data_IF_000989187727
#
_entry.id   IF_000989187727
#
_cell.length_a   1.000
_cell.length_b   1.000
_cell.length_c   1.000
_cell.angle_alpha   90.00
_cell.angle_beta   90.00
_cell.angle_gamma   90.00
#
_symmetry.space_group_name_H-M   'P 1'
#
loop_
_entity.id
_entity.type
_entity.pdbx_description
1 polymer ?
#
# COMPACT_ATOMS: atom_id res chain seq x y z
N UNK A 1 18.57 0.95 18.90
CA UNK A 1 18.07 1.11 17.25
C UNK A 1 18.37 2.18 16.99
N UNK A 2 18.07 3.31 17.36
CA UNK A 2 18.01 4.94 17.00
C UNK A 2 19.58 5.26 16.71
N UNK A 3 20.65 4.84 17.33
CA UNK A 3 21.49 4.75 16.96
C UNK A 3 22.43 4.35 15.45
N UNK A 4 21.88 2.98 15.63
CA UNK A 4 22.03 2.09 14.33
C UNK A 4 22.10 3.02 12.88
N UNK A 5 20.64 3.44 13.19
CA UNK A 5 19.64 3.82 11.77
C UNK A 5 20.54 5.42 11.74
N UNK A 6 20.47 6.26 12.33
CA UNK A 6 21.38 7.41 12.37
C UNK A 6 23.00 7.67 11.66
N UNK A 7 23.56 6.43 12.48
CA UNK A 7 25.14 5.91 12.01
C UNK A 7 24.97 5.68 10.50
N UNK A 8 23.70 4.70 10.04
CA UNK A 8 23.63 4.74 8.60
C UNK A 8 23.14 6.07 7.74
N UNK A 9 22.14 7.05 8.62
CA UNK A 9 21.35 8.33 7.69
C UNK A 9 22.89 9.02 6.92
N UNK A 10 23.73 8.97 8.38
CA UNK A 10 24.94 9.72 8.11
C UNK A 10 26.06 9.61 6.95
N UNK A 11 26.24 8.38 7.05
CA UNK A 11 27.50 7.69 6.24
C UNK A 11 27.35 7.23 4.89
N UNK A 12 25.01 7.08 5.40
CA UNK A 12 24.71 6.17 3.43
C UNK A 12 25.57 4.81 3.37
N UNK A 13 25.57 4.23 3.98
CA UNK A 13 25.87 2.31 3.96
C UNK A 13 25.39 1.98 5.36
N UNK A 14 24.97 0.44 4.66
CA UNK A 14 24.85 -0.48 5.60
C UNK A 14 26.04 -1.11 5.71
N UNK A 15 26.94 -1.70 4.93
CA UNK A 15 27.50 -2.79 4.98
C UNK A 15 28.32 -3.44 5.92
N UNK A 16 28.62 -2.31 7.03
CA UNK A 16 28.84 -2.60 8.39
C UNK A 16 27.80 -2.97 9.10
N UNK A 17 26.43 -3.21 8.90
CA UNK A 17 25.55 -4.01 9.59
C UNK A 17 24.62 -5.26 8.95
N UNK A 18 25.14 -5.55 7.44
CA UNK A 18 25.15 -6.45 6.78
C UNK A 18 26.02 -7.90 7.90
N UNK A 19 25.23 -8.82 7.85
CA UNK A 19 25.82 -9.67 8.92
C UNK A 19 25.42 -11.09 8.71
N UNK A 20 24.20 -11.44 7.92
CA UNK A 20 23.92 -12.76 7.26
C UNK A 20 23.86 -12.95 5.99
N UNK A 21 23.58 -14.00 5.36
CA UNK A 21 24.04 -14.64 3.40
C UNK A 21 22.60 -13.96 3.34
N UNK A 22 21.21 -14.25 3.91
CA UNK A 22 20.34 -13.58 3.53
C UNK A 22 19.81 -12.07 3.52
N UNK A 23 20.99 -11.03 4.78
CA UNK A 23 21.11 -9.89 4.30
C UNK A 23 21.55 -9.40 3.02
N UNK A 24 22.75 -10.56 2.75
CA UNK A 24 23.80 -10.05 2.09
C UNK A 24 23.27 -10.31 0.40
N UNK A 25 22.36 -11.35 0.04
CA UNK A 25 21.32 -11.49 -0.66
C UNK A 25 20.13 -10.78 -1.19
N UNK A 26 19.41 -10.68 0.11
CA UNK A 26 18.37 -8.95 0.01
C UNK A 26 19.00 -7.72 -0.70
N UNK A 27 20.40 -7.35 -0.45
CA UNK A 27 21.05 -6.17 -0.90
C UNK A 27 21.54 -5.97 -2.43
N UNK A 28 21.80 -7.38 -2.81
CA UNK A 28 22.72 -7.87 -3.43
C UNK A 28 22.25 -6.83 -5.17
N UNK A 29 20.41 -6.80 -5.19
CA UNK A 29 20.06 -6.02 -6.57
C UNK A 29 20.78 -4.61 -6.48
N UNK A 30 21.08 -3.86 -5.21
CA UNK A 30 21.20 -2.53 -4.93
C UNK A 30 23.15 -2.48 -5.61
N UNK A 31 23.10 -2.62 -6.97
CA UNK A 31 24.33 -2.04 -7.93
C UNK A 31 24.66 -0.53 -8.14
N UNK A 32 25.66 -0.27 -8.48
CA UNK A 32 26.13 1.04 -9.37
C UNK A 32 25.26 1.36 -9.95
N UNK A 33 24.64 -0.25 -11.00
CA UNK A 33 23.52 0.38 -11.87
C UNK A 33 22.41 0.79 -11.51
N UNK A 34 22.22 0.29 -10.58
CA UNK A 34 20.46 0.93 -9.57
C UNK A 34 20.34 1.86 -9.64
N UNK A 35 19.76 3.06 -10.17
CA UNK A 35 19.24 4.28 -10.33
C UNK A 35 17.78 4.68 -9.62
N UNK A 36 17.32 6.15 -9.24
CA UNK A 36 16.25 6.35 -8.96
C UNK A 36 14.98 6.26 -10.35
N UNK A 37 15.89 6.12 -11.70
CA UNK A 37 15.52 6.04 -12.76
C UNK A 37 15.13 4.63 -13.68
N UNK A 38 15.92 4.13 -13.40
CA UNK A 38 16.20 3.04 -13.89
C UNK A 38 16.90 1.79 -13.10
N UNK A 39 15.81 0.80 -12.57
CA UNK A 39 16.07 -0.61 -11.88
C UNK A 39 15.02 -1.66 -11.80
N UNK A 40 15.46 -2.86 -11.74
CA UNK A 40 14.43 -4.04 -11.48
C UNK A 40 13.84 -4.18 -10.20
N UNK A 41 12.38 -5.03 -10.39
CA UNK A 41 12.01 -4.78 -9.82
C UNK A 41 12.44 -5.23 -8.32
N UNK A 42 12.36 -5.39 -6.92
CA UNK A 42 12.81 -5.90 -5.68
C UNK A 42 11.94 -5.75 -4.69
N UNK A 43 11.51 -7.39 -4.86
CA UNK A 43 10.51 -7.86 -3.56
C UNK A 43 11.02 -8.67 -2.80
N UNK A 44 11.15 -8.83 -1.03
CA UNK A 44 11.64 -8.74 -0.31
C UNK A 44 10.85 -9.28 0.93
N UNK A 45 10.46 -10.93 1.64
CA UNK A 45 9.93 -10.38 2.60
C UNK A 45 10.67 -10.79 3.65
N UNK A 46 10.58 -9.54 4.54
CA UNK A 46 11.14 -9.17 5.62
C UNK A 46 10.90 -10.13 6.86
N UNK A 47 9.51 -10.13 7.17
CA UNK A 47 8.82 -11.55 8.06
C UNK A 47 7.47 -12.00 7.50
N UNK A 48 7.63 -13.10 8.19
CA UNK A 48 6.73 -14.36 7.32
C UNK A 48 5.73 -14.31 9.22
N UNK A 49 4.73 -14.41 8.82
CA UNK A 49 3.66 -14.62 9.54
C UNK A 49 3.52 -16.36 9.78
N UNK A 50 3.34 -17.28 11.24
CA UNK A 50 3.59 -18.32 11.58
C UNK A 50 5.40 -19.17 11.55
N UNK A 51 5.90 -18.33 10.95
CA UNK A 51 7.44 -18.55 11.20
C UNK A 51 8.36 -17.73 11.75
N UNK A 52 8.19 -16.54 11.89
CA UNK A 52 8.82 -14.94 12.85
C UNK A 52 7.91 -14.90 13.70
N UNK A 53 8.49 -14.77 15.14
CA UNK A 53 7.93 -15.12 16.13
C UNK A 53 8.62 -13.40 17.03
N UNK A 54 8.18 -12.96 18.05
CA UNK A 54 8.13 -12.02 18.92
C UNK A 54 9.40 -12.98 20.35
N UNK A 55 9.73 -11.89 20.81
CA UNK A 55 10.34 -11.95 22.03
C UNK A 55 9.13 -12.75 23.43
N UNK A 56 8.08 -12.45 22.88
CA UNK A 56 6.93 -12.78 24.03
C UNK A 56 6.42 -14.68 23.36
N UNK A 57 7.11 -14.96 21.81
CA UNK A 57 6.49 -16.20 21.41
C UNK A 57 5.55 -15.89 20.14
N UNK A 58 5.10 -14.81 19.74
CA UNK A 58 3.75 -14.29 19.40
C UNK A 58 4.03 -14.30 17.86
N UNK A 59 3.48 -14.84 16.70
CA UNK A 59 3.82 -14.92 15.41
C UNK A 59 3.81 -13.04 15.10
N UNK A 60 4.65 -12.87 14.28
CA UNK A 60 5.01 -11.47 13.68
C UNK A 60 3.69 -11.29 12.59
N UNK A 61 3.02 -10.18 11.70
CA UNK A 61 2.84 -10.18 10.30
C UNK A 61 3.46 -10.15 9.36
N UNK A 62 3.17 -10.61 8.43
CA UNK A 62 4.35 -10.31 6.77
C UNK A 62 4.39 -9.48 6.66
N UNK A 63 5.72 -8.70 6.47
CA UNK A 63 6.44 -7.85 6.15
C UNK A 63 7.09 -7.95 5.12
N UNK A 64 6.59 -7.02 3.77
CA UNK A 64 7.18 -7.05 2.36
C UNK A 64 7.70 -6.06 2.32
N UNK A 65 8.70 -5.64 1.05
CA UNK A 65 9.53 -4.80 0.94
C UNK A 65 8.94 -5.01 -0.71
N UNK A 66 8.47 -3.79 -1.26
CA UNK A 66 8.95 -3.65 -2.90
C UNK A 66 9.15 -2.66 -3.32
N UNK A 67 9.80 -2.64 -4.45
CA UNK A 67 10.48 -1.65 -5.39
C UNK A 67 9.42 -2.27 -6.50
N UNK A 68 8.92 -1.28 -7.16
CA UNK A 68 8.50 -1.63 -8.67
C UNK A 68 9.66 -1.36 -9.75
N UNK A 69 9.52 -2.11 -10.76
CA UNK A 69 10.57 -1.88 -11.62
C UNK A 69 10.81 -0.09 -11.81
N UNK A 70 11.66 0.10 -12.28
CA UNK A 70 11.16 1.73 -13.49
C UNK A 70 12.34 1.77 -14.44
N UNK A 71 11.99 2.11 -15.45
CA UNK A 71 12.77 2.19 -16.63
C UNK A 71 12.78 3.65 -17.16
N UNK A 72 13.88 4.42 -17.98
CA UNK A 72 14.31 5.83 -18.67
C UNK A 72 13.17 5.74 -19.42
N UNK A 73 12.45 4.46 -20.44
CA UNK A 73 11.80 4.61 -21.45
C UNK A 73 10.16 4.61 -21.12
N UNK A 74 9.91 4.15 -20.02
CA UNK A 74 8.60 3.75 -19.45
C UNK A 74 8.37 4.86 -18.41
N UNK A 75 7.37 5.63 -18.75
CA UNK A 75 6.49 6.41 -17.73
C UNK A 75 5.63 6.38 -16.56
N UNK A 76 6.17 6.73 -15.34
CA UNK A 76 5.29 6.10 -14.13
C UNK A 76 4.63 7.34 -13.59
N UNK A 77 3.18 6.63 -13.41
CA UNK A 77 2.46 7.81 -12.27
C UNK A 77 2.72 7.48 -10.95
N UNK A 78 3.57 8.44 -10.46
CA UNK A 78 4.29 8.70 -9.02
C UNK A 78 4.00 7.55 -8.36
N UNK A 79 2.56 8.40 -7.30
CA UNK A 79 2.14 8.08 -5.79
C UNK A 79 0.91 6.91 -6.87
N UNK A 80 0.09 7.05 -7.79
CA UNK A 80 -0.93 5.73 -8.43
C UNK A 80 -0.14 4.63 -8.77
N UNK A 81 0.53 4.73 -9.26
CA UNK A 81 1.11 3.62 -10.04
C UNK A 81 2.43 2.86 -8.77
N UNK A 82 2.77 3.55 -7.51
CA UNK A 82 3.41 2.58 -6.59
C UNK A 82 2.11 1.90 -6.27
N UNK A 83 1.07 2.67 -5.83
CA UNK A 83 -0.03 2.16 -5.09
C UNK A 83 -1.20 0.95 -5.78
N UNK A 84 -0.71 0.84 -7.32
CA UNK A 84 -1.26 0.22 -8.26
C UNK A 84 0.02 -1.02 -8.35
N UNK A 85 1.20 -1.18 -8.53
CA UNK A 85 2.30 -1.84 -8.04
C UNK A 85 1.25 -2.93 -6.69
N UNK A 86 1.45 -1.97 -5.78
CA UNK A 86 1.63 -3.00 -4.56
C UNK A 86 0.08 -3.72 -4.75
N UNK A 87 -0.91 -3.18 -4.91
CA UNK A 87 -2.11 -3.88 -5.09
C UNK A 87 -2.41 -5.23 -5.67
N UNK A 88 -1.24 -5.22 -6.95
CA UNK A 88 -0.84 -6.60 -7.90
C UNK A 88 -0.22 -7.42 -7.02
N UNK A 89 0.52 -7.08 -6.53
CA UNK A 89 1.69 -7.29 -5.94
C UNK A 89 1.34 -8.30 -4.50
N UNK A 90 0.15 -7.25 -3.79
CA UNK A 90 -0.66 -7.75 -2.49
C UNK A 90 -1.59 -8.89 -2.83
N UNK A 91 -2.11 -9.12 -3.88
CA UNK A 91 -3.04 -9.87 -4.89
C UNK A 91 -2.43 -11.44 -4.82
N UNK A 92 -1.27 -11.24 -5.12
CA UNK A 92 -0.63 -12.49 -5.22
C UNK A 92 -0.23 -13.04 -3.95
N UNK A 93 0.42 -12.06 -3.78
CA UNK A 93 1.01 -12.84 -2.00
C UNK A 93 -0.01 -13.02 -0.82
N UNK A 94 -1.27 -11.95 -0.77
CA UNK A 94 -2.25 -12.49 0.54
C UNK A 94 -3.47 -12.02 0.10
N UNK A 95 -3.80 -11.88 -0.93
CA UNK A 95 -5.29 -11.16 -1.28
C UNK A 95 -6.03 -10.55 -0.56
N UNK A 96 -5.57 -9.68 0.22
CA UNK A 96 -6.24 -9.34 1.56
C UNK A 96 -7.47 -8.88 1.41
N UNK A 97 -8.89 -8.80 1.88
CA UNK A 97 -9.76 -7.96 0.88
C UNK A 97 -9.94 -6.80 1.41
N UNK A 98 -9.13 -5.93 2.56
CA UNK A 98 -9.24 -4.68 2.86
C UNK A 98 -8.00 -4.24 3.01
N UNK A 99 -7.71 -3.29 2.10
CA UNK A 99 -6.85 -2.30 1.86
C UNK A 99 -6.68 -1.06 2.92
N UNK A 100 -5.65 -1.03 3.45
CA UNK A 100 -4.84 0.67 3.77
C UNK A 100 -4.04 1.38 2.94
N UNK A 101 -4.46 2.64 3.11
CA UNK A 101 -3.06 3.34 2.43
C UNK A 101 -2.73 4.60 4.03
N UNK A 102 -1.35 4.19 3.85
CA UNK A 102 -1.04 5.42 4.78
C UNK A 102 0.30 5.86 4.73
N UNK A 103 0.45 7.33 4.66
CA UNK A 103 2.02 7.95 4.35
C UNK A 103 2.67 7.62 5.66
N UNK A 104 3.42 8.22 5.12
CA UNK A 104 5.09 8.05 6.20
C UNK A 104 5.17 8.70 7.21
N UNK A 105 4.52 9.91 7.05
CA UNK A 105 4.44 10.50 7.79
C UNK A 105 2.83 10.99 9.14
N UNK A 106 2.45 9.62 8.68
CA UNK A 106 1.11 9.36 9.48
C UNK A 106 1.59 7.78 10.13
N UNK A 107 0.73 7.27 11.26
CA UNK A 107 0.32 6.54 11.87
C UNK A 107 -0.58 6.68 12.91
N UNK A 108 -1.15 5.26 13.28
CA UNK A 108 -2.13 5.04 13.93
C UNK A 108 -1.78 4.86 15.53
N UNK A 109 -2.94 6.03 15.97
CA UNK A 109 -2.27 6.69 16.91
C UNK A 109 -3.82 5.78 18.21
N UNK A 110 -4.57 4.49 17.53
CA UNK A 110 -5.40 3.61 18.25
C UNK A 110 -5.35 2.91 17.83
N UNK A 111 -4.59 1.41 18.57
CA UNK A 111 -5.00 0.49 18.29
C UNK A 111 -5.95 -0.64 17.58
N UNK A 112 -7.40 -0.24 18.48
CA UNK A 112 -8.64 -0.81 18.40
C UNK A 112 -9.21 -0.50 16.87
N UNK A 113 -8.51 0.70 15.86
CA UNK A 113 -8.68 1.10 14.55
C UNK A 113 -9.08 0.29 13.87
N UNK A 114 -8.34 -0.77 13.49
CA UNK A 114 -8.88 -1.99 12.52
C UNK A 114 -10.16 -2.94 13.10
N UNK A 115 -10.86 -3.44 14.72
CA UNK A 115 -11.63 -3.86 14.79
C UNK A 115 -12.65 -2.48 15.12
N UNK A 116 -12.96 -1.08 14.73
CA UNK A 116 -13.67 -0.62 14.42
C UNK A 116 -14.44 -0.64 13.43
N UNK A 117 -12.78 -0.64 12.26
CA UNK A 117 -13.17 -0.44 10.68
C UNK A 117 -13.89 -1.94 10.45
N UNK A 118 -13.87 -3.19 11.02
CA UNK A 118 -14.21 -4.63 10.66
C UNK A 118 -15.91 -4.18 11.08
N UNK A 119 -16.59 -3.55 11.87
CA UNK A 119 -18.01 -3.26 12.32
C UNK A 119 -18.12 -2.95 10.96
N UNK A 120 -18.02 -2.05 9.87
CA UNK A 120 -18.68 -1.47 9.01
C UNK A 120 -18.29 -2.66 8.02
N UNK A 121 -16.97 -2.72 7.42
CA UNK A 121 -17.01 -3.98 6.56
C UNK A 121 -17.54 -5.42 6.55
N UNK A 122 -18.29 -5.87 8.37
CA UNK A 122 -18.76 -6.99 8.16
C UNK A 122 -20.56 -6.51 8.23
N UNK A 123 -21.13 -5.16 8.45
CA UNK A 123 -22.43 -5.06 8.99
C UNK A 123 -22.82 -5.90 6.98
N UNK A 124 -23.84 -6.36 6.86
CA UNK A 124 -24.53 -6.35 5.63
C UNK A 124 -25.22 -5.62 5.20
N UNK A 125 -25.73 -4.52 5.96
CA UNK A 125 -27.06 -3.46 5.18
C UNK A 125 -26.07 -2.49 4.61
N UNK A 126 -24.67 -2.40 4.71
CA UNK A 126 -23.23 -1.28 4.58
C UNK A 126 -22.77 -2.26 3.74
N UNK A 127 -22.20 -3.25 3.67
CA UNK A 127 -20.95 -3.24 2.95
C UNK A 127 -21.28 -3.73 1.40
N UNK A 128 -22.52 -4.43 1.12
CA UNK A 128 -22.79 -4.04 -0.21
C UNK A 128 -22.84 -2.85 -1.23
N UNK A 129 -22.88 -1.57 -0.16
CA UNK A 129 -22.33 0.14 -0.68
C UNK A 129 -21.00 0.03 -0.50
N UNK A 130 -20.58 -0.27 0.44
CA UNK A 130 -19.38 0.42 0.98
C UNK A 130 -17.74 0.30 -0.29
N UNK A 131 -17.21 1.53 -0.72
CA UNK A 131 -16.15 1.58 -1.27
C UNK A 131 -14.88 1.00 -0.28
N UNK A 132 -15.11 2.59 0.75
CA UNK A 132 -13.62 2.42 2.04
C UNK A 132 -14.09 2.79 3.03
N UNK A 133 -13.78 3.15 4.30
CA UNK A 133 -13.82 3.93 5.41
C UNK A 133 -12.99 5.04 5.36
N UNK A 134 -13.13 6.27 5.41
CA UNK A 134 -12.17 7.54 5.41
C UNK A 134 -11.92 7.81 6.83
N UNK A 135 -10.72 7.86 7.65
CA UNK A 135 -10.63 8.01 9.19
C UNK A 135 -9.98 9.20 8.73
N UNK A 136 -10.32 10.64 9.78
CA UNK A 136 -9.76 12.18 9.72
C UNK A 136 -8.29 12.24 10.22
N UNK A 137 -7.43 12.83 9.39
CA UNK A 137 -6.47 13.58 9.67
C UNK A 137 -6.09 14.28 10.54
N UNK A 138 -4.91 13.90 11.50
CA UNK A 138 -4.92 14.64 12.96
C UNK A 138 -3.50 14.68 12.64
N UNK A 139 -3.09 16.42 13.17
CA UNK A 139 -1.71 16.61 12.56
C UNK A 139 -1.08 16.86 14.17
N UNK A 140 0.33 16.25 14.10
CA UNK A 140 0.83 17.24 15.59
C UNK A 140 1.59 18.47 15.24
N UNK A 141 1.98 19.11 16.19
CA UNK A 141 2.86 20.26 16.79
C UNK A 141 1.81 21.45 16.31
N UNK A 142 0.97 21.67 16.36
CA UNK A 142 -0.42 22.68 15.81
C UNK A 142 0.31 23.56 16.92
N UNK A 143 0.28 24.48 17.09
CA UNK A 143 0.25 25.92 17.94
C UNK A 143 -1.37 26.40 18.69
N UNK A 144 -1.37 26.96 19.63
CA UNK A 144 -2.15 27.07 20.49
C UNK A 144 -3.22 28.05 19.40
N UNK A 145 -2.76 29.10 18.45
CA UNK A 145 -3.34 30.17 17.65
C UNK A 145 -3.34 29.39 16.30
N UNK A 146 -3.07 28.08 15.97
CA UNK A 146 -3.41 28.00 14.03
C UNK A 146 -3.73 29.13 13.67
N UNK A 147 -2.54 29.77 13.09
CA UNK A 147 -2.98 31.47 12.51
C UNK A 147 -2.53 30.91 11.01
N UNK A 148 -2.12 29.70 10.58
CA UNK A 148 -1.93 29.03 9.37
C UNK A 148 -3.01 27.93 9.22
N UNK A 149 -3.72 27.77 9.95
CA UNK A 149 -4.91 26.62 9.63
C UNK A 149 -4.11 25.46 9.65
N UNK A 150 -2.90 24.85 9.93
CA UNK A 150 -2.25 23.33 9.87
C UNK A 150 -3.38 22.38 10.27
N UNK A 151 -4.15 22.53 11.29
CA UNK A 151 -5.09 21.22 11.17
C UNK A 151 -6.21 21.20 10.46
N UNK A 152 -6.57 22.15 9.21
CA UNK A 152 -7.22 21.93 7.75
C UNK A 152 -8.54 21.46 8.29
N UNK A 153 -9.11 21.74 10.18
CA UNK A 153 -10.21 21.09 10.12
C UNK A 153 -11.49 21.35 9.15
N UNK A 154 -11.61 22.58 8.44
CA UNK A 154 -12.51 21.92 7.02
C UNK A 154 -12.65 20.91 6.69
N UNK A 155 -11.92 20.92 6.21
CA UNK A 155 -11.11 19.63 5.33
C UNK A 155 -11.53 18.31 5.93
N UNK A 156 -10.46 17.96 6.95
CA UNK A 156 -10.50 16.82 7.65
C UNK A 156 -11.81 16.70 8.82
N UNK A 157 -12.04 17.24 9.47
CA UNK A 157 -13.41 17.04 10.40
C UNK A 157 -14.66 17.49 9.84
N UNK A 158 -14.98 18.91 9.58
CA UNK A 158 -16.17 19.23 9.16
C UNK A 158 -16.89 19.30 8.00
N UNK A 159 -16.20 18.94 6.58
CA UNK A 159 -16.62 18.93 5.46
C UNK A 159 -17.23 17.16 5.43
N UNK A 160 -16.28 16.25 5.98
CA UNK A 160 -16.29 14.87 5.63
C UNK A 160 -17.38 14.01 6.65
N UNK A 161 -17.98 15.00 7.83
CA UNK A 161 -19.26 14.35 8.47
C UNK A 161 -20.69 14.82 8.05
N UNK A 162 -20.81 15.99 6.93
CA UNK A 162 -21.76 16.62 6.45
C UNK A 162 -21.73 15.56 5.05
N UNK A 163 -21.18 15.03 4.14
CA UNK A 163 -21.00 14.31 3.32
C UNK A 163 -21.40 12.97 3.32
N UNK A 164 -21.18 12.04 4.91
CA UNK A 164 -21.14 11.26 5.11
C UNK A 164 -23.33 11.16 4.99
N UNK A 165 -23.60 11.84 5.59
CA UNK A 165 -25.02 12.10 4.94
C UNK A 165 -25.61 11.62 4.04
N UNK A 166 -24.66 12.02 2.81
CA UNK A 166 -25.42 11.41 1.49
C UNK A 166 -24.73 10.46 1.26
N UNK A 167 -23.02 10.60 0.44
CA UNK A 167 -22.59 9.43 -0.28
C UNK A 167 -21.22 9.46 0.42
N UNK A 168 -21.28 9.44 1.32
CA UNK A 168 -19.84 9.76 2.44
C UNK A 168 -19.10 10.79 1.67
N UNK A 169 -17.55 10.59 2.81
CA UNK A 169 -16.64 11.49 2.29
C UNK A 169 -15.71 11.16 1.12
N UNK A 170 -14.70 12.08 0.67
CA UNK A 170 -13.83 11.71 -0.28
C UNK A 170 -12.62 11.26 0.25
N UNK A 171 -11.88 10.16 -0.52
CA UNK A 171 -10.46 9.71 0.01
C UNK A 171 -9.46 10.80 -0.32
N UNK A 172 -9.05 10.88 0.68
CA UNK A 172 -8.16 11.97 1.37
C UNK A 172 -6.31 11.45 1.02
N UNK A 173 -6.11 10.28 0.63
CA UNK A 173 -5.15 9.86 0.42
C UNK A 173 -4.60 8.55 1.16
N UNK A 174 -4.72 9.35 2.65
CA UNK A 174 -3.94 8.12 3.77
C UNK A 174 -5.39 8.16 4.68
N UNK A 175 -5.14 7.15 5.46
CA UNK A 175 -6.33 6.58 6.42
C UNK A 175 -7.15 6.16 5.94
N UNK A 176 -6.97 6.25 4.84
CA UNK A 176 -8.61 5.42 3.86
C UNK A 176 -8.26 3.81 4.29
N UNK A 177 -9.36 2.72 4.72
CA UNK A 177 -9.54 1.28 4.50
C UNK A 177 -10.51 1.11 3.20
N UNK A 178 -9.84 0.31 1.77
CA UNK A 178 -10.56 0.47 1.11
C UNK A 178 -10.98 -1.30 1.30
N UNK A 179 -12.52 -1.78 0.45
CA UNK A 179 -13.01 -2.74 -0.25
C UNK A 179 -11.88 -3.08 -1.25
N UNK A 180 -10.97 -4.00 -1.31
CA UNK A 180 -10.32 -4.85 -2.32
C UNK A 180 -10.80 -5.27 -3.54
N UNK A 181 -12.03 -5.37 -3.57
CA UNK A 181 -13.00 -5.59 -4.62
C UNK A 181 -13.61 -4.04 -5.46
N UNK A 182 -13.93 -3.04 -4.31
CA UNK A 182 -14.49 -1.97 -5.23
C UNK A 182 -13.02 -1.23 -5.92
N UNK A 183 -12.11 -1.80 -6.02
CA UNK A 183 -11.07 -1.07 -6.89
C UNK A 183 -11.08 -1.58 -7.88
N UNK A 184 -11.55 -2.85 -8.38
CA UNK A 184 -12.03 -3.56 -9.68
C UNK A 184 -13.46 -3.03 -10.29
N UNK A 185 -13.99 -1.89 -9.92
CA UNK A 185 -14.83 -1.31 -10.85
C UNK A 185 -16.16 -0.99 -9.76
N UNK A 186 -16.97 -0.84 -10.41
CA UNK A 186 -18.42 -0.31 -9.23
C UNK A 186 -18.97 -1.77 -8.88
N UNK A 187 -20.48 -1.50 -7.98
CA UNK A 187 -20.35 -2.48 -7.71
C UNK A 187 -21.70 -3.26 -8.55
N UNK A 188 -22.04 -2.62 -9.87
CA UNK A 188 -22.82 -3.17 -10.76
C UNK A 188 -21.92 -3.80 -11.96
N UNK A 189 -21.04 -3.76 -12.04
CA UNK A 189 -20.24 -4.18 -13.04
C UNK A 189 -18.60 -4.53 -12.09
N UNK A 190 -18.10 -5.10 -12.34
CA UNK A 190 -16.59 -5.95 -11.68
C UNK A 190 -15.96 -6.01 -13.17
N UNK A 191 -14.55 -5.00 -13.12
CA UNK A 191 -13.44 -5.53 -14.16
C UNK A 191 -12.90 -6.54 -13.53
N UNK A 192 -12.76 -7.82 -14.89
CA UNK A 192 -11.86 -8.94 -14.28
C UNK A 192 -10.90 -8.82 -14.66
N UNK A 193 -9.54 -8.62 -14.05
CA UNK A 193 -8.15 -8.61 -14.28
C UNK A 193 -7.78 -9.36 -15.48
N UNK A 194 -6.93 -8.97 -16.08
CA UNK A 194 -5.99 -9.98 -17.61
C UNK A 194 -5.23 -11.09 -16.75
N UNK A 195 -5.24 -11.43 -15.45
CA UNK A 195 -4.83 -12.46 -14.48
C UNK A 195 -5.68 -12.81 -13.69
N UNK A 196 -6.38 -14.24 -13.59
CA UNK A 196 -7.03 -14.76 -12.60
C UNK A 196 -6.57 -14.84 -11.33
N UNK A 197 -5.24 -15.07 -10.84
CA UNK A 197 -4.68 -14.43 -9.52
C UNK A 197 -4.74 -13.41 -9.26
N UNK A 198 -4.85 -12.34 -10.24
CA UNK A 198 -5.12 -10.88 -9.25
C UNK A 198 -6.71 -10.70 -9.00
N UNK A 199 -7.22 -11.27 -9.56
CA UNK A 199 -8.93 -11.54 -9.07
C UNK A 199 -9.29 -11.17 -7.44
N UNK A 200 -9.84 -10.34 -7.18
CA UNK A 200 -10.38 -9.81 -5.65
C UNK A 200 -10.99 -11.33 -5.01
N UNK A 201 -11.50 -12.37 -5.91
CA UNK A 201 -12.09 -13.33 -5.51
C UNK A 201 -10.94 -14.40 -5.28
N UNK A 202 -10.15 -14.32 -5.81
CA UNK A 202 -8.72 -15.25 -5.48
C UNK A 202 -8.51 -15.91 -4.44
N UNK A 203 -8.54 -16.95 -4.11
CA UNK A 203 -7.95 -17.93 -2.92
C UNK A 203 -6.62 -17.87 -2.90
N UNK A 204 -5.45 -17.32 -2.36
CA UNK A 204 -4.00 -17.62 -2.23
C UNK A 204 -3.90 -18.94 -1.98
N UNK A 205 -3.49 -19.73 -2.33
CA UNK A 205 -2.89 -20.90 -1.66
C UNK A 205 -1.41 -21.59 -1.24
N UNK A 206 -0.45 -20.55 -2.27
CA UNK A 206 1.01 -20.50 -2.15
C UNK A 206 1.16 -20.18 -1.20
N UNK A 207 2.33 -21.04 -0.25
CA UNK A 207 3.34 -19.73 0.59
C UNK A 207 3.81 -18.41 -0.31
N UNK A 208 4.01 -17.80 0.76
CA UNK A 208 4.64 -16.07 0.24
C UNK A 208 5.78 -16.39 -0.02
N UNK A 209 6.77 -16.99 -0.06
CA UNK A 209 8.17 -17.33 -0.14
C UNK A 209 8.30 -18.07 -1.25
N UNK A 210 7.17 -18.92 -1.73
CA UNK A 210 7.16 -19.59 -2.90
C UNK A 210 7.51 -19.30 -4.13
N UNK A 211 8.73 -19.63 -4.83
CA UNK A 211 9.11 -19.12 -5.84
C UNK A 211 8.65 -18.91 -7.09
N UNK A 212 7.02 -19.34 -7.51
CA UNK A 212 6.18 -19.18 -8.18
C UNK A 212 5.37 -17.56 -8.11
N UNK A 213 5.47 -17.59 -6.53
CA UNK A 213 4.10 -16.32 -6.44
C UNK A 213 5.46 -15.42 -6.32
N UNK A 214 6.88 -15.64 -6.45
CA UNK A 214 7.75 -14.20 -6.64
C UNK A 214 8.31 -14.12 -7.47
N UNK A 215 8.40 -14.86 -8.69
CA UNK A 215 8.36 -14.76 -10.06
C UNK A 215 6.85 -13.95 -10.75
N UNK A 216 5.87 -14.40 -10.25
CA UNK A 216 4.56 -13.52 -10.66
C UNK A 216 4.74 -12.69 -9.99
N UNK A 217 4.99 -12.12 -9.03
CA UNK A 217 4.96 -10.87 -8.53
C UNK A 217 6.09 -9.53 -8.68
N UNK A 218 7.32 -10.23 -9.25
CA UNK A 218 8.35 -9.68 -10.13
C UNK A 218 7.56 -9.41 -11.28
N UNK A 219 6.81 -10.12 -12.19
CA UNK A 219 6.10 -10.03 -13.71
C UNK A 219 5.00 -8.98 -13.33
N UNK A 220 4.32 -8.61 -12.26
CA UNK A 220 3.31 -7.66 -11.89
C UNK A 220 3.53 -6.56 -11.72
N UNK A 221 4.88 -6.29 -11.03
CA UNK A 221 5.44 -4.96 -10.70
C UNK A 221 6.72 -4.46 -11.64
N UNK A 222 6.42 -5.03 -12.89
CA UNK A 222 6.95 -4.91 -13.81
C UNK A 222 6.77 -3.16 -14.60
N UNK A 223 7.54 -2.02 -15.34
CA UNK A 223 7.19 -1.26 -15.82
C UNK A 223 6.21 -1.20 -16.70
N UNK A 224 6.35 -1.84 -17.47
CA UNK A 224 5.17 -2.35 -18.79
C UNK A 224 4.33 -2.98 -18.46
N UNK A 225 3.62 -3.62 -17.30
CA UNK A 225 2.86 -4.09 -17.06
C UNK A 225 1.13 -3.71 -17.14
N UNK A 226 1.39 -2.27 -17.00
CA UNK A 226 0.06 -1.38 -16.95
C UNK A 226 -0.26 -1.39 -18.92
N UNK A 227 0.48 -1.44 -19.42
CA UNK A 227 0.61 -1.33 -20.47
C UNK A 227 -0.40 -2.30 -21.54
N UNK A 228 -1.59 -1.08 -22.12
CA UNK A 228 -2.94 -2.24 -23.15
C UNK A 228 -3.67 -2.68 -21.77
N UNK A 229 -3.41 -2.24 -20.31
CA UNK A 229 -4.78 -3.16 -19.37
C UNK A 229 -5.27 -1.95 -19.19
N UNK A 230 -6.83 -2.33 -18.23
CA UNK A 230 -7.37 -1.15 -17.32
C UNK A 230 -6.62 -0.88 -16.21
N UNK A 231 -5.50 -1.05 -15.87
CA UNK A 231 -4.73 -0.84 -14.59
C UNK A 231 -4.62 1.02 -14.65
N UNK A 232 -5.11 1.54 -13.95
CA UNK A 232 -5.20 3.22 -13.79
C UNK A 232 -5.42 4.27 -14.79
N UNK A 233 -6.60 3.38 -15.27
CA UNK A 233 -7.57 3.97 -16.08
C UNK A 233 -9.17 4.05 -15.99
N UNK A 234 -9.11 2.32 -15.49
CA UNK A 234 -10.37 1.95 -15.06
C UNK A 234 -10.70 1.07 -13.93
N UNK A 235 -9.39 0.41 -13.75
CA UNK A 235 -8.87 -0.60 -12.50
C UNK A 235 -8.60 0.46 -12.13
N UNK A 236 -8.41 0.24 -10.20
CA UNK A 236 -7.92 0.90 -9.25
C UNK A 236 -8.47 2.55 -8.84
N UNK A 237 -8.33 3.11 -7.65
CA UNK A 237 -9.00 4.10 -7.16
C UNK A 237 -7.88 5.60 -7.48
N UNK A 238 -6.66 4.66 -7.53
CA UNK A 238 -5.59 5.95 -8.31
C UNK A 238 -5.53 5.87 -9.79
N UNK A 239 -6.21 6.57 -10.30
CA UNK A 239 -6.34 6.81 -11.56
C UNK A 239 -4.88 7.74 -12.00
N UNK A 240 -4.41 7.40 -12.94
CA UNK A 240 -3.10 7.85 -13.50
C UNK A 240 -3.35 8.85 -13.99
N UNK A 241 -3.68 9.72 -13.28
CA UNK A 241 -3.76 11.66 -13.15
C UNK A 241 -2.80 12.74 -13.19
N UNK A 242 -2.38 13.51 -13.75
CA UNK A 242 -0.92 14.42 -13.94
C UNK A 242 -0.51 14.74 -11.77
N UNK A 243 -1.61 15.48 -11.96
CA UNK A 243 -1.80 16.50 -10.63
C UNK A 243 -2.62 16.05 -9.44
N UNK A 244 -3.63 15.33 -9.61
CA UNK A 244 -4.30 15.24 -7.99
C UNK A 244 -5.55 13.78 -8.66
N UNK A 245 -5.45 12.78 -7.77
CA UNK A 245 -5.77 11.58 -8.15
C UNK A 245 -7.16 11.59 -7.08
N UNK A 246 -7.64 12.23 -7.24
CA UNK A 246 -9.68 12.02 -6.30
C UNK A 246 -10.68 12.92 -7.10
N UNK A 247 -11.27 12.06 -7.78
CA UNK A 247 -12.58 12.90 -8.16
C UNK A 247 -13.72 12.41 -7.45
#
# INVERSE_FOLDING_TARGET
MKRRIENVIENGKVAQYITSQQEHEAFSPWTKTFTHRDHPTVIQVLLESGKDIDVSGHSMPNLIYVTREKSITSPHHYKAGALNTLLRVSALMTNAPIILTLDCDMFSNNPRTPYNVLCYFMDNSIRPKLAYVQFPQCFHGVNKNDIYSSEMQRGFHINPKGMDGLTGPHCMGTGCFFMRRALFGGPSAMLQPEMPQLSPDHVVTNPIRSRHILELANTVAGCNYEFQTNWGEQVCAFLNDTTTEFN
#
